data_IF_071058954876
#
_entry.id   IF_071058954876
#
_cell.length_a   1.000
_cell.length_b   1.000
_cell.length_c   1.000
_cell.angle_alpha   90.00
_cell.angle_beta   90.00
_cell.angle_gamma   90.00
#
_symmetry.space_group_name_H-M   'P 1'
#
loop_
_entity.id
_entity.type
_entity.pdbx_description
1 polymer ?
#
# COMPACT_ATOMS: atom_id res chain seq x y z
N UNK A 1 -34.82 -2.82 -16.74
CA UNK A 1 -34.93 -3.05 -15.27
C UNK A 1 -33.53 -1.87 -14.75
N UNK A 2 -32.38 -2.42 -14.24
CA UNK A 2 -31.39 -1.20 -13.62
C UNK A 2 -32.20 0.02 -13.37
N UNK A 3 -31.96 0.56 -15.10
CA UNK A 3 -31.73 1.99 -15.05
C UNK A 3 -33.30 2.53 -14.80
N UNK A 4 -34.29 1.83 -14.84
CA UNK A 4 -36.04 2.19 -14.34
C UNK A 4 -35.53 2.05 -12.22
N UNK A 5 -34.83 1.22 -12.20
CA UNK A 5 -34.76 1.59 -10.36
C UNK A 5 -33.80 2.77 -9.53
N UNK A 6 -33.33 3.41 -10.52
CA UNK A 6 -32.26 4.73 -10.60
C UNK A 6 -32.89 5.97 -10.78
N UNK A 7 -34.23 5.44 -11.01
CA UNK A 7 -34.95 6.72 -12.17
C UNK A 7 -35.41 7.73 -11.00
N UNK A 8 -35.71 7.50 -9.61
CA UNK A 8 -35.69 8.41 -8.45
C UNK A 8 -34.53 9.54 -8.44
N UNK A 9 -33.22 9.04 -9.02
CA UNK A 9 -31.88 9.44 -8.29
C UNK A 9 -31.96 10.73 -9.63
N UNK A 10 -31.21 11.99 -9.64
CA UNK A 10 -31.26 13.04 -10.56
C UNK A 10 -29.46 13.08 -10.70
N UNK A 11 -29.01 12.79 -11.45
CA UNK A 11 -27.63 12.82 -12.31
C UNK A 11 -27.41 12.75 -13.93
N UNK A 12 -26.29 13.66 -14.39
CA UNK A 12 -25.84 13.79 -15.65
C UNK A 12 -25.32 12.45 -15.35
N UNK A 13 -24.97 12.13 -16.70
CA UNK A 13 -23.83 11.08 -17.07
C UNK A 13 -24.37 9.40 -16.70
N UNK A 14 -25.23 9.25 -16.54
CA UNK A 14 -25.70 7.80 -16.31
C UNK A 14 -25.66 6.71 -18.11
N UNK A 15 -24.89 6.64 -18.93
CA UNK A 15 -25.01 6.11 -19.75
C UNK A 15 -24.90 4.11 -19.55
N UNK A 16 -25.21 3.51 -20.39
CA UNK A 16 -24.96 2.40 -20.37
C UNK A 16 -23.40 1.46 -19.63
N UNK A 17 -22.30 2.77 -20.18
CA UNK A 17 -21.20 2.12 -19.75
C UNK A 17 -20.41 2.21 -18.98
N UNK A 18 -21.55 3.48 -17.99
CA UNK A 18 -21.43 3.54 -16.59
C UNK A 18 -21.62 2.84 -15.33
N UNK A 19 -22.91 2.48 -16.21
CA UNK A 19 -24.44 1.78 -14.81
C UNK A 19 -23.53 0.03 -15.25
N UNK A 20 -23.22 -0.14 -16.63
CA UNK A 20 -23.00 -1.58 -16.50
C UNK A 20 -21.51 -1.92 -15.64
N UNK A 21 -20.62 -1.45 -15.17
CA UNK A 21 -19.56 -1.35 -13.83
C UNK A 21 -20.73 -1.94 -13.18
N UNK A 22 -21.94 -1.11 -12.17
CA UNK A 22 -22.07 -1.36 -11.19
C UNK A 22 -22.83 -2.76 -11.22
N UNK A 23 -23.12 -3.58 -12.18
CA UNK A 23 -23.76 -4.33 -12.82
C UNK A 23 -22.44 -5.81 -13.01
N UNK A 24 -21.79 -5.32 -13.09
CA UNK A 24 -20.70 -6.24 -13.24
C UNK A 24 -20.00 -6.68 -11.94
N UNK A 25 -19.97 -5.67 -11.37
CA UNK A 25 -19.06 -5.76 -9.96
C UNK A 25 -20.27 -6.35 -9.25
N UNK A 26 -21.63 -6.66 -9.12
CA UNK A 26 -22.39 -7.65 -8.62
C UNK A 26 -22.76 -8.75 -9.71
N UNK A 27 -22.01 -9.30 -10.31
CA UNK A 27 -22.76 -10.25 -10.65
C UNK A 27 -24.11 -9.99 -11.46
N UNK A 28 -24.53 -9.28 -12.10
CA UNK A 28 -25.86 -8.74 -12.34
C UNK A 28 -26.84 -8.93 -11.47
N UNK A 29 -26.37 -8.89 -10.47
CA UNK A 29 -27.83 -9.04 -8.87
C UNK A 29 -27.66 -7.90 -9.06
N UNK A 30 -29.07 -7.63 -8.97
CA UNK A 30 -29.65 -6.21 -9.93
C UNK A 30 -29.59 -5.25 -8.22
N UNK A 31 -30.24 -6.23 -7.53
CA UNK A 31 -30.44 -5.44 -5.96
C UNK A 31 -29.50 -5.17 -5.41
N UNK A 32 -28.39 -5.88 -5.18
CA UNK A 32 -27.01 -5.42 -5.13
C UNK A 32 -26.45 -4.62 -5.62
N UNK A 33 -26.46 -4.39 -7.12
CA UNK A 33 -25.93 -3.62 -8.01
C UNK A 33 -26.44 -1.79 -7.56
N UNK A 34 -27.73 -1.80 -7.61
CA UNK A 34 -28.46 -0.84 -6.88
C UNK A 34 -28.00 -0.47 -5.29
N UNK A 35 -27.88 -1.14 -4.64
CA UNK A 35 -27.70 -0.95 -3.18
C UNK A 35 -25.89 0.05 -3.47
N UNK A 36 -24.68 -0.82 -3.96
CA UNK A 36 -23.75 -0.07 -4.23
C UNK A 36 -23.70 1.03 -5.05
N UNK A 37 -24.77 1.35 -5.90
CA UNK A 37 -24.66 2.34 -6.10
C UNK A 37 -24.98 3.70 -5.19
N UNK A 38 -26.17 3.44 -4.88
CA UNK A 38 -26.85 4.06 -3.83
C UNK A 38 -25.58 4.68 -2.69
N UNK A 39 -25.03 4.17 -2.44
CA UNK A 39 -24.32 3.92 -1.51
C UNK A 39 -22.39 4.39 -1.92
N UNK A 40 -22.54 4.41 -2.89
CA UNK A 40 -21.36 5.54 -3.77
C UNK A 40 -22.09 6.40 -3.55
N UNK A 41 -23.40 6.90 -4.21
CA UNK A 41 -23.74 8.70 -4.13
C UNK A 41 -23.71 9.16 -2.78
N UNK A 42 -24.23 8.64 -1.47
CA UNK A 42 -23.97 8.63 -0.20
C UNK A 42 -22.58 9.18 -0.12
N UNK A 43 -21.68 8.31 -0.24
CA UNK A 43 -19.98 8.40 -0.34
C UNK A 43 -19.55 9.66 -0.74
N UNK A 44 -20.03 9.89 -2.22
CA UNK A 44 -19.44 11.18 -3.11
C UNK A 44 -20.28 12.33 -2.64
N UNK A 45 -21.13 12.57 -2.01
CA UNK A 45 -22.19 13.83 -1.17
C UNK A 45 -21.21 13.92 -0.09
N UNK A 46 -20.51 12.86 0.93
CA UNK A 46 -20.05 13.04 1.75
C UNK A 46 -18.67 13.38 1.69
N UNK A 47 -17.79 12.54 0.78
CA UNK A 47 -16.74 13.47 0.38
C UNK A 47 -16.86 14.99 -0.38
N UNK A 48 -17.67 15.46 -0.63
CA UNK A 48 -17.84 16.15 -1.59
C UNK A 48 -17.27 16.01 -3.05
N UNK A 49 -17.00 14.98 -3.80
CA UNK A 49 -15.95 14.75 -4.83
C UNK A 49 -16.67 15.53 -5.64
N UNK A 50 -17.52 15.23 -6.10
CA UNK A 50 -18.02 16.46 -7.32
C UNK A 50 -17.61 18.09 -7.71
N UNK A 51 -17.29 18.46 -6.19
CA UNK A 51 -17.04 19.58 -6.09
C UNK A 51 -15.36 19.55 -5.50
N UNK A 52 -14.97 18.55 -5.57
CA UNK A 52 -13.16 18.58 -5.17
C UNK A 52 -12.09 18.98 -5.61
N UNK A 53 -11.98 18.48 -6.84
CA UNK A 53 -11.56 19.66 -7.36
C UNK A 53 -10.93 20.90 -7.71
N UNK A 54 -12.73 21.64 -7.36
CA UNK A 54 -12.79 23.25 -6.92
C UNK A 54 -12.36 23.74 -5.27
N UNK A 55 -12.82 22.33 -4.49
CA UNK A 55 -12.75 23.17 -3.12
C UNK A 55 -11.74 22.92 -2.25
N UNK A 56 -11.27 21.49 -3.14
CA UNK A 56 -9.86 20.74 -2.04
C UNK A 56 -8.31 21.83 -2.31
N UNK A 57 -7.72 22.64 -1.60
CA UNK A 57 -6.65 23.20 -1.95
C UNK A 57 -5.55 21.88 -1.53
N UNK A 58 -5.09 21.34 -2.59
CA UNK A 58 -4.33 20.33 -2.74
C UNK A 58 -3.02 21.01 -1.76
N UNK A 59 -2.38 20.27 -0.48
CA UNK A 59 -1.11 20.47 -0.79
C UNK A 59 0.18 20.08 -1.52
N UNK A 60 0.91 21.18 -1.71
CA UNK A 60 1.89 21.36 -2.75
C UNK A 60 2.90 20.36 -2.84
N UNK A 61 2.86 19.75 -1.09
CA UNK A 61 3.56 18.56 -1.24
C UNK A 61 3.15 17.35 -1.62
N UNK A 62 2.26 17.09 -1.87
CA UNK A 62 1.51 15.90 -2.87
C UNK A 62 1.68 15.92 -4.02
N UNK A 63 1.59 17.48 -4.54
CA UNK A 63 1.63 17.67 -5.92
C UNK A 63 2.80 17.49 -6.44
N UNK A 64 3.74 17.79 -6.18
CA UNK A 64 5.01 17.63 -6.02
C UNK A 64 5.99 16.33 -5.88
N UNK A 65 5.87 16.09 -4.73
CA UNK A 65 6.85 14.52 -4.05
C UNK A 65 6.25 13.10 -4.08
N UNK A 66 4.59 13.71 -4.19
CA UNK A 66 4.01 11.96 -4.18
C UNK A 66 4.02 11.54 -5.30
N UNK A 67 4.56 9.99 -5.61
CA UNK A 67 4.25 9.27 -6.74
C UNK A 67 3.09 8.68 -7.39
N UNK A 68 2.43 9.89 -7.43
CA UNK A 68 1.58 9.79 -8.12
C UNK A 68 0.71 8.53 -9.50
N UNK A 69 2.21 8.21 -10.08
CA UNK A 69 2.07 7.89 -11.29
C UNK A 69 1.98 8.54 -12.37
N UNK A 70 1.17 7.42 -13.15
CA UNK A 70 0.49 8.43 -14.54
C UNK A 70 0.16 7.14 -16.20
N UNK A 71 -0.23 7.84 -16.43
CA UNK A 71 -0.46 7.02 -17.82
C UNK A 71 0.31 7.14 -18.96
N UNK A 72 0.88 5.71 -20.07
CA UNK A 72 2.13 5.76 -20.30
C UNK A 72 1.71 4.55 -21.36
N UNK A 73 1.20 4.98 -22.74
CA UNK A 73 0.74 3.90 -23.45
C UNK A 73 -0.15 3.19 -23.14
N UNK A 74 -0.46 2.16 -24.51
CA UNK A 74 -1.21 0.92 -24.04
C UNK A 74 -0.86 0.10 -24.18
N UNK A 75 -1.74 -1.14 -23.79
CA UNK A 75 -1.81 -2.46 -23.95
C UNK A 75 -2.25 -3.09 -25.23
N UNK A 76 -1.88 -4.75 -25.43
CA UNK A 76 -1.96 -5.01 -26.79
C UNK A 76 -3.25 -4.76 -27.21
N UNK A 77 -4.45 -4.63 -26.57
CA UNK A 77 -5.75 -4.78 -26.53
C UNK A 77 -6.48 -3.28 -26.98
N UNK A 78 -5.34 -2.15 -26.44
CA UNK A 78 -5.97 -0.89 -26.79
C UNK A 78 -5.62 -0.28 -25.64
N UNK A 79 -5.63 -1.36 -24.58
CA UNK A 79 -6.16 -0.38 -22.90
C UNK A 79 -5.15 0.16 -22.56
N UNK A 80 -5.40 1.96 -22.08
CA UNK A 80 -4.42 2.70 -21.43
C UNK A 80 -3.92 1.73 -20.01
N UNK A 81 -2.39 1.88 -20.26
CA UNK A 81 -1.60 1.55 -18.82
C UNK A 81 -0.59 2.78 -17.43
N UNK A 82 -1.52 2.78 -16.92
CA UNK A 82 -1.12 3.38 -15.37
C UNK A 82 -0.47 3.01 -14.68
N UNK A 83 1.35 3.61 -14.99
CA UNK A 83 2.43 3.02 -13.65
C UNK A 83 2.10 3.99 -12.66
N UNK A 84 1.51 2.73 -11.22
CA UNK A 84 2.02 3.25 -9.95
C UNK A 84 3.43 2.89 -9.42
N UNK A 85 3.88 3.71 -8.86
CA UNK A 85 5.63 3.53 -8.45
C UNK A 85 5.65 3.73 -7.07
N UNK A 86 4.61 2.75 -6.11
CA UNK A 86 3.96 3.06 -5.32
C UNK A 86 5.77 3.28 -4.18
N UNK A 87 6.43 2.23 -4.45
CA UNK A 87 8.03 1.81 -3.76
C UNK A 87 8.55 2.98 -3.62
N UNK A 88 8.73 4.07 -4.48
CA UNK A 88 8.88 5.22 -4.22
C UNK A 88 9.00 6.73 -3.35
N UNK A 89 8.20 5.91 -2.66
CA UNK A 89 6.89 6.66 -2.04
C UNK A 89 7.81 7.29 -0.53
N UNK A 90 8.53 8.29 -0.16
CA UNK A 90 9.18 8.89 0.79
C UNK A 90 8.42 9.16 1.90
N UNK A 91 7.92 7.72 2.36
CA UNK A 91 7.23 7.76 4.10
C UNK A 91 7.30 8.51 4.90
N UNK A 92 8.62 8.64 5.25
CA UNK A 92 9.10 9.69 6.68
C UNK A 92 8.91 11.00 6.26
N UNK A 93 8.80 11.29 4.98
CA UNK A 93 8.71 13.09 4.43
C UNK A 93 7.03 13.36 4.51
N UNK A 94 6.62 12.29 4.03
CA UNK A 94 5.22 12.39 3.66
C UNK A 94 4.58 12.28 5.18
N UNK A 95 4.96 11.33 5.67
CA UNK A 95 3.86 11.45 7.20
C UNK A 95 4.20 12.52 8.15
N UNK A 96 5.50 13.79 8.04
CA UNK A 96 5.67 14.90 8.38
C UNK A 96 5.06 15.90 7.70
N UNK A 97 4.62 16.37 6.59
CA UNK A 97 4.02 16.71 5.93
C UNK A 97 2.66 17.05 5.77
N UNK A 98 2.41 16.03 5.56
CA UNK A 98 0.64 16.02 4.94
C UNK A 98 -0.53 15.12 5.94
N UNK A 99 -1.71 15.43 5.94
CA UNK A 99 -2.66 14.65 6.60
C UNK A 99 -3.42 13.47 5.96
N UNK A 100 -3.32 12.69 6.51
CA UNK A 100 -3.85 11.32 6.37
C UNK A 100 -5.05 11.60 5.04
N UNK A 101 -5.92 12.44 5.95
CA UNK A 101 -7.36 12.86 5.00
C UNK A 101 -6.87 13.81 4.01
N UNK A 102 -5.82 14.51 3.68
CA UNK A 102 -5.56 15.33 2.25
C UNK A 102 -5.07 13.91 1.19
N UNK A 103 -4.80 13.19 2.01
CA UNK A 103 -3.97 11.54 1.07
C UNK A 103 -5.16 11.10 0.48
N UNK A 104 -6.21 10.88 0.82
CA UNK A 104 -7.04 10.41 1.05
C UNK A 104 -7.93 10.99 -0.24
N UNK A 105 -8.51 13.07 -0.15
CA UNK A 105 -8.79 13.24 -1.49
C UNK A 105 -8.49 13.09 -2.55
N UNK A 106 -6.79 13.70 -2.43
CA UNK A 106 -5.73 13.64 -3.38
C UNK A 106 -6.11 12.33 -4.06
N UNK A 107 -6.19 11.06 -3.66
CA UNK A 107 -6.31 10.05 -3.95
C UNK A 107 -7.80 9.63 -4.70
N UNK A 108 -8.75 10.50 -4.53
CA UNK A 108 -9.95 10.84 -4.76
C UNK A 108 -9.51 11.29 -6.65
N UNK A 109 -9.38 12.26 -6.43
CA UNK A 109 -8.77 13.40 -7.32
C UNK A 109 -8.34 12.58 -8.39
N UNK A 110 -7.30 11.67 -8.21
CA UNK A 110 -6.66 11.03 -8.74
C UNK A 110 -7.59 9.89 -10.19
N UNK A 111 -8.35 9.31 -8.83
CA UNK A 111 -9.41 8.31 -9.17
C UNK A 111 -10.07 9.10 -10.34
N UNK A 112 -11.08 10.36 -10.23
CA UNK A 112 -11.59 11.24 -10.66
C UNK A 112 -11.26 11.22 -12.03
N UNK A 113 -9.38 11.67 -12.29
CA UNK A 113 -9.02 11.77 -13.22
C UNK A 113 -8.70 10.92 -14.33
N UNK A 114 -8.25 9.64 -13.45
CA UNK A 114 -8.59 7.84 -13.91
C UNK A 114 -9.78 7.52 -14.89
N UNK A 115 -11.36 8.22 -14.58
CA UNK A 115 -12.32 7.98 -15.23
C UNK A 115 -12.54 8.50 -16.18
N UNK A 116 -12.07 9.86 -15.98
CA UNK A 116 -12.10 11.10 -17.11
C UNK A 116 -11.45 10.83 -17.88
N UNK A 117 -10.24 10.00 -18.15
CA UNK A 117 -9.04 10.19 -18.69
C UNK A 117 -9.60 8.45 -19.98
N UNK A 118 -10.11 7.81 -19.34
CA UNK A 118 -10.53 6.50 -19.76
C UNK A 118 -11.85 6.60 -20.16
N UNK A 119 -12.94 7.46 -20.05
CA UNK A 119 -13.76 7.96 -21.05
C UNK A 119 -13.42 8.27 -22.08
N UNK A 120 -12.59 9.06 -22.15
CA UNK A 120 -12.44 10.13 -23.13
C UNK A 120 -11.77 9.40 -24.73
N UNK A 121 -10.96 8.45 -23.64
CA UNK A 121 -9.95 7.63 -24.50
C UNK A 121 -10.69 6.20 -25.67
N UNK A 122 -12.27 6.11 -24.66
CA UNK A 122 -12.84 5.35 -25.81
C UNK A 122 -13.49 6.14 -26.23
N UNK A 123 -14.18 7.69 -25.95
CA UNK A 123 -14.93 8.36 -26.96
C UNK A 123 -13.82 8.50 -28.22
N UNK A 124 -12.78 8.65 -28.21
CA UNK A 124 -11.65 9.59 -29.29
C UNK A 124 -11.36 8.42 -30.01
N UNK A 125 -10.91 6.92 -29.52
CA UNK A 125 -11.16 5.45 -30.50
C UNK A 125 -11.58 4.96 -30.87
N UNK A 126 -13.33 5.07 -30.33
CA UNK A 126 -14.34 4.19 -30.41
C UNK A 126 -14.37 2.56 -30.26
N UNK A 127 -12.61 2.75 -29.80
CA UNK A 127 -12.73 1.41 -28.79
C UNK A 127 -13.54 1.33 -27.64
N UNK A 128 -14.08 0.12 -26.91
CA UNK A 128 -14.53 0.03 -26.02
C UNK A 128 -13.59 -0.85 -24.91
N UNK A 129 -12.50 -0.08 -24.48
CA UNK A 129 -11.68 -0.85 -23.58
C UNK A 129 -12.51 -0.81 -21.77
N UNK A 130 -12.04 -2.14 -21.36
CA UNK A 130 -13.09 -2.72 -19.92
C UNK A 130 -11.94 -2.02 -18.63
N UNK A 131 -11.36 -1.04 -18.71
CA UNK A 131 -10.51 -0.94 -17.85
C UNK A 131 -9.23 -0.15 -18.53
N UNK A 132 -8.22 0.01 -17.01
CA UNK A 132 -7.03 -0.30 -17.63
C UNK A 132 -5.94 -1.06 -16.95
N UNK A 133 -4.73 -1.50 -17.33
CA UNK A 133 -3.54 -1.96 -17.44
C UNK A 133 -3.09 -1.50 -16.28
N UNK A 134 -2.57 -1.54 -14.75
CA UNK A 134 -1.60 -1.13 -14.20
C UNK A 134 -0.39 -1.81 -14.07
N UNK A 135 0.33 -1.01 -13.92
CA UNK A 135 2.35 -1.85 -13.86
C UNK A 135 1.88 -1.32 -12.49
N UNK A 136 2.18 -1.77 -11.74
CA UNK A 136 2.51 -1.47 -9.73
C UNK A 136 3.66 -1.63 -9.76
N UNK A 137 4.77 -0.78 -9.40
CA UNK A 137 6.70 -0.53 -9.24
C UNK A 137 6.43 -0.75 -7.83
N UNK A 138 7.04 -1.85 -6.98
CA UNK A 138 7.27 -1.76 -6.21
C UNK A 138 8.97 -1.66 -5.75
N UNK A 139 9.58 -1.15 -6.68
CA UNK A 139 11.29 -0.65 -6.25
C UNK A 139 11.11 -0.45 -5.16
N UNK A 140 12.27 -0.63 -4.40
CA UNK A 140 12.36 0.42 -2.83
C UNK A 140 11.21 0.23 -1.97
N UNK A 141 10.21 -0.69 -2.26
CA UNK A 141 9.43 -1.04 -1.49
C UNK A 141 9.98 -1.91 -0.11
N UNK A 142 9.56 -1.52 0.92
CA UNK A 142 9.97 -1.87 1.88
C UNK A 142 9.57 -1.21 3.45
N UNK A 143 9.49 -1.63 4.80
CA UNK A 143 8.65 -1.90 5.92
C UNK A 143 8.37 -0.42 6.80
N UNK A 144 9.20 0.44 6.34
CA UNK A 144 8.51 2.03 6.63
C UNK A 144 7.10 2.06 5.37
N UNK A 145 6.38 1.20 4.42
CA UNK A 145 5.31 1.46 3.89
C UNK A 145 4.75 0.79 4.81
N UNK A 146 4.62 -0.53 5.07
CA UNK A 146 4.00 -1.20 6.28
C UNK A 146 3.83 -0.68 7.51
N UNK A 147 4.41 0.37 7.64
CA UNK A 147 4.39 1.09 9.15
C UNK A 147 2.11 1.17 8.99
N UNK A 148 1.96 0.97 10.54
CA UNK A 148 0.52 1.12 10.75
C UNK A 148 -0.18 2.16 10.37
N UNK A 149 -0.09 3.35 10.54
CA UNK A 149 -0.63 4.78 9.37
C UNK A 149 -0.53 4.64 8.14
N UNK A 150 0.52 4.00 7.63
CA UNK A 150 0.84 3.96 6.17
C UNK A 150 -0.29 2.96 5.41
N UNK A 151 -0.19 1.12 6.15
CA UNK A 151 -0.88 0.30 6.11
C UNK A 151 -2.42 0.85 6.15
N UNK A 152 -2.72 0.95 7.49
CA UNK A 152 -4.13 1.63 7.79
C UNK A 152 -4.39 2.89 6.49
N UNK A 153 -4.11 3.57 5.89
CA UNK A 153 -4.22 4.96 4.94
C UNK A 153 -4.15 3.79 3.72
N UNK A 154 -3.69 3.11 3.42
CA UNK A 154 -3.87 2.37 2.37
C UNK A 154 -5.21 1.53 2.13
N UNK A 155 -5.02 0.89 3.03
CA UNK A 155 -6.27 -0.36 3.48
C UNK A 155 -7.79 0.85 3.24
N UNK A 156 -7.76 2.17 4.10
CA UNK A 156 -8.76 2.93 3.42
C UNK A 156 -9.13 3.53 2.35
N UNK A 157 -7.81 3.23 1.37
CA UNK A 157 -7.95 3.86 0.05
C UNK A 157 -8.41 2.55 -0.24
N UNK A 158 -7.96 1.40 -0.47
CA UNK A 158 -8.55 0.20 -0.28
C UNK A 158 -9.91 -0.12 -0.78
N UNK A 159 -10.77 -0.01 0.79
CA UNK A 159 -11.73 0.05 0.66
C UNK A 159 -12.80 1.09 0.03
N UNK A 160 -12.16 2.40 -0.45
CA UNK A 160 -12.83 3.56 -0.96
C UNK A 160 -12.78 2.85 -2.33
N UNK A 161 -11.86 2.65 -3.00
CA UNK A 161 -11.52 2.20 -4.16
C UNK A 161 -12.72 0.85 -4.54
N UNK A 162 -12.52 0.24 -4.17
CA UNK A 162 -13.18 -0.96 -4.55
C UNK A 162 -14.60 -0.64 -4.25
N UNK A 163 -15.49 0.12 -3.06
CA UNK A 163 -16.78 0.55 -2.98
C UNK A 163 -17.39 1.08 -3.56
N UNK A 164 -16.43 2.29 -5.01
CA UNK A 164 -16.47 3.54 -5.57
C UNK A 164 -16.09 3.53 -6.76
N UNK A 165 -15.17 2.46 -7.25
CA UNK A 165 -14.87 2.84 -8.73
C UNK A 165 -14.36 1.65 -9.40
N UNK A 166 -16.00 0.89 -9.41
CA UNK A 166 -15.98 -0.91 -9.72
C UNK A 166 -15.18 -0.66 -11.15
N UNK A 167 -15.12 -2.25 -11.51
CA UNK A 167 -14.74 -2.32 -13.13
C UNK A 167 -13.73 -1.57 -13.62
N UNK A 168 -12.46 -1.11 -12.97
CA UNK A 168 -11.86 0.74 -13.66
C UNK A 168 -10.60 -0.47 -13.87
N UNK A 169 -10.30 -1.29 -12.93
CA UNK A 169 -9.16 -2.21 -13.34
C UNK A 169 -9.09 -3.29 -14.34
N UNK A 170 -8.63 -3.58 -15.34
CA UNK A 170 -8.61 -4.68 -16.15
C UNK A 170 -7.48 -5.67 -16.14
N UNK A 171 -5.98 -5.34 -15.45
CA UNK A 171 -4.94 -5.90 -14.89
C UNK A 171 -4.29 -4.97 -14.02
N UNK A 172 -3.46 -5.79 -12.97
CA UNK A 172 -2.58 -5.52 -12.41
C UNK A 172 -1.33 -6.02 -12.27
N UNK A 173 0.01 -5.39 -13.10
CA UNK A 173 0.92 -6.16 -13.16
C UNK A 173 1.59 -5.83 -12.25
N UNK A 174 2.50 -6.59 -11.11
CA UNK A 174 3.40 -6.12 -10.15
C UNK A 174 4.80 -6.22 -10.16
N UNK A 175 5.55 -5.13 -10.28
CA UNK A 175 6.89 -5.28 -10.87
C UNK A 175 7.50 -5.34 -9.47
N UNK A 176 9.27 -5.89 -9.84
CA UNK A 176 9.53 -5.56 -8.33
C UNK A 176 9.91 -5.89 -7.10
N UNK A 177 8.72 -6.79 -7.15
CA UNK A 177 7.65 -7.22 -5.74
C UNK A 177 9.46 -7.73 -4.64
N UNK A 178 9.32 -7.04 -3.61
CA UNK A 178 10.69 -7.20 -2.58
C UNK A 178 10.18 -8.70 -2.17
N UNK A 179 11.23 -9.00 -0.96
CA UNK A 179 10.79 -10.26 -0.12
C UNK A 179 9.74 -9.84 0.99
N UNK A 180 9.86 -8.47 1.65
CA UNK A 180 8.80 -8.21 2.30
C UNK A 180 7.22 -8.13 1.63
N UNK A 181 7.21 -8.21 0.16
CA UNK A 181 5.70 -7.96 -0.31
C UNK A 181 4.48 -8.98 0.21
N UNK A 182 4.63 -10.52 0.46
CA UNK A 182 4.28 -11.16 1.05
C UNK A 182 3.28 -10.81 2.41
N UNK A 183 3.98 -10.12 3.23
CA UNK A 183 3.35 -9.68 4.65
C UNK A 183 2.23 -8.14 3.90
N UNK A 184 3.35 -7.53 3.10
CA UNK A 184 2.17 -6.38 2.53
C UNK A 184 1.24 -6.73 2.11
N UNK A 185 1.17 -7.93 1.25
CA UNK A 185 -0.38 -8.95 0.49
C UNK A 185 -1.52 -8.96 2.08
N UNK A 186 -1.10 -9.60 2.64
CA UNK A 186 -1.56 -10.28 3.39
C UNK A 186 -2.52 -9.45 4.22
N UNK A 187 -2.13 -7.93 4.91
CA UNK A 187 -2.92 -6.75 5.18
C UNK A 187 -3.46 -6.62 4.68
N UNK A 188 -3.62 -6.59 2.75
CA UNK A 188 -4.43 -5.78 1.83
C UNK A 188 -5.59 -7.05 1.41
N UNK A 189 -5.29 -8.32 1.54
CA UNK A 189 -5.64 -9.24 0.94
C UNK A 189 -7.12 -9.52 1.29
N UNK A 190 -7.76 -9.10 2.29
CA UNK A 190 -8.91 -9.42 3.13
C UNK A 190 -9.96 -7.93 2.65
N UNK A 191 -9.56 -7.13 2.44
CA UNK A 191 -10.28 -5.41 1.38
C UNK A 191 -9.97 -5.67 0.38
N UNK A 192 -9.70 -6.74 -0.50
CA UNK A 192 -9.77 -7.17 -1.96
C UNK A 192 -10.64 -8.06 -2.18
N UNK A 193 -11.78 -7.40 -3.29
CA UNK A 193 -12.74 -8.50 -4.08
C UNK A 193 -11.93 -9.72 -4.78
N UNK A 194 -13.27 -10.70 -4.80
CA UNK A 194 -12.12 -11.91 -5.74
C UNK A 194 -11.93 -11.38 -7.20
N UNK A 195 -12.75 -10.54 -7.59
CA UNK A 195 -12.23 -9.71 -9.03
C UNK A 195 -11.02 -9.37 -8.99
N UNK A 196 -10.87 -8.16 -8.24
CA UNK A 196 -9.49 -7.57 -8.40
C UNK A 196 -8.67 -8.73 -7.83
N UNK A 197 -8.41 -9.25 -7.00
CA UNK A 197 -7.77 -10.55 -6.54
C UNK A 197 -7.29 -11.71 -7.90
N UNK A 198 -7.87 -11.80 -8.81
CA UNK A 198 -8.14 -12.39 -9.70
C UNK A 198 -7.16 -11.42 -11.26
N UNK A 199 -7.22 -10.15 -11.22
CA UNK A 199 -6.38 -9.43 -11.97
C UNK A 199 -5.01 -9.28 -11.57
N UNK A 200 -4.51 -9.15 -10.09
CA UNK A 200 -3.17 -8.91 -10.14
C UNK A 200 -2.36 -10.25 -10.28
N UNK A 201 -1.34 -9.79 -10.93
CA UNK A 201 -0.44 -10.86 -11.47
C UNK A 201 0.95 -10.30 -10.88
N UNK A 202 1.54 -10.96 -9.78
CA UNK A 202 3.02 -10.51 -9.02
C UNK A 202 4.17 -11.75 -10.00
N UNK A 203 5.28 -10.70 -10.68
CA UNK A 203 5.99 -11.32 -11.46
C UNK A 203 7.23 -11.72 -10.51
N UNK A 204 8.49 -12.35 -11.13
CA UNK A 204 9.31 -12.70 -10.49
C UNK A 204 10.62 -11.93 -11.10
N UNK A 205 11.70 -12.01 -11.01
CA UNK A 205 12.85 -11.87 -12.06
C UNK A 205 13.12 -11.33 -13.12
N UNK A 206 11.90 -12.02 -14.24
CA UNK A 206 11.74 -12.06 -16.22
C UNK A 206 10.70 -10.77 -15.84
N UNK A 207 10.15 -9.69 -14.73
CA UNK A 207 9.39 -9.29 -14.98
C UNK A 207 9.00 -7.95 -16.33
N UNK A 208 10.60 -7.64 -16.75
CA UNK A 208 10.68 -7.50 -18.34
C UNK A 208 9.70 -7.98 -19.46
N UNK A 209 10.23 -9.16 -19.33
CA UNK A 209 9.60 -10.02 -20.53
C UNK A 209 8.30 -10.04 -20.11
N UNK A 210 7.57 -10.24 -18.59
CA UNK A 210 6.28 -10.16 -18.85
C UNK A 210 5.81 -9.37 -18.77
N UNK A 211 5.87 -7.68 -19.04
CA UNK A 211 5.85 -6.82 -19.61
C UNK A 211 5.51 -6.78 -20.87
N UNK A 212 6.31 -7.24 -21.63
CA UNK A 212 6.01 -7.36 -23.05
C UNK A 212 5.64 -8.09 -23.51
N UNK A 213 5.17 -9.65 -23.17
CA UNK A 213 3.70 -10.04 -23.71
C UNK A 213 2.68 -9.27 -23.60
N UNK A 214 2.72 -8.49 -22.34
CA UNK A 214 1.34 -8.09 -22.60
C UNK A 214 0.71 -6.40 -22.94
N UNK A 215 2.11 -5.76 -22.92
CA UNK A 215 2.44 -4.30 -23.43
C UNK A 215 2.95 -4.15 -24.89
N UNK A 216 3.58 -3.78 -25.73
CA UNK A 216 4.03 -3.91 -27.02
C UNK A 216 5.36 -3.10 -26.66
N UNK A 217 6.73 -3.08 -27.21
CA UNK A 217 8.03 -2.67 -26.50
C UNK A 217 8.07 -1.40 -26.52
N UNK A 218 7.60 -0.20 -27.82
CA UNK A 218 7.20 0.47 -28.19
C UNK A 218 6.49 1.50 -27.58
N UNK A 219 5.68 0.63 -26.41
CA UNK A 219 4.57 1.42 -25.65
C UNK A 219 4.78 1.33 -24.04
N UNK A 220 6.23 1.14 -23.96
CA UNK A 220 6.91 0.63 -22.73
C UNK A 220 7.84 1.44 -22.40
N UNK A 221 7.77 2.17 -21.63
CA UNK A 221 9.39 3.26 -20.91
C UNK A 221 10.96 2.33 -21.36
N UNK A 222 11.46 2.90 -21.58
CA UNK A 222 12.74 2.01 -21.48
C UNK A 222 12.98 1.50 -20.01
N UNK A 223 12.97 2.34 -19.17
CA UNK A 223 13.39 2.10 -18.03
C UNK A 223 12.88 0.70 -17.59
N UNK A 224 11.97 0.18 -17.95
CA UNK A 224 10.58 -0.46 -18.30
C UNK A 224 11.11 -2.00 -18.89
N UNK A 225 11.88 -1.97 -19.65
CA UNK A 225 12.51 -3.16 -20.48
C UNK A 225 12.32 -2.74 -22.02
N UNK A 226 11.06 -1.91 -22.26
CA UNK A 226 10.57 -0.83 -23.24
C UNK A 226 11.17 -0.58 -24.38
N UNK A 227 11.23 0.38 -24.96
CA UNK A 227 11.81 1.57 -25.94
C UNK A 227 11.21 2.94 -26.37
N UNK A 228 10.02 3.26 -25.40
CA UNK A 228 9.86 4.61 -25.34
C UNK A 228 10.32 4.95 -24.35
N UNK A 229 10.52 6.72 -24.86
CA UNK A 229 11.30 7.73 -24.11
C UNK A 229 10.43 8.63 -24.37
N UNK A 230 10.75 9.92 -23.58
CA UNK A 230 9.73 11.09 -23.50
C UNK A 230 11.12 12.14 -25.03
N UNK A 231 10.49 13.14 -25.42
CA UNK A 231 11.02 13.76 -27.08
C UNK A 231 12.45 14.24 -26.38
N UNK A 232 12.55 14.64 -25.34
CA UNK A 232 14.05 14.87 -25.09
C UNK A 232 15.13 13.89 -24.56
N UNK A 233 14.86 12.38 -24.47
CA UNK A 233 15.20 11.31 -24.45
C UNK A 233 14.96 10.70 -22.99
N UNK A 234 14.41 11.18 -22.12
CA UNK A 234 14.06 10.57 -21.17
C UNK A 234 13.69 9.37 -20.67
N UNK A 235 14.67 8.26 -20.44
CA UNK A 235 14.08 6.58 -20.27
C UNK A 235 12.94 6.32 -19.55
N UNK A 236 12.69 7.44 -18.50
CA UNK A 236 11.62 7.05 -17.30
C UNK A 236 10.53 8.03 -17.71
N UNK A 237 10.46 8.54 -19.20
CA UNK A 237 8.92 9.28 -19.43
C UNK A 237 8.70 10.14 -18.27
N UNK A 238 9.18 11.11 -17.72
CA UNK A 238 9.21 11.70 -16.90
C UNK A 238 7.66 12.68 -16.95
N UNK A 239 7.91 13.12 -18.28
CA UNK A 239 6.66 13.66 -19.09
C UNK A 239 5.25 13.32 -18.73
N UNK A 240 5.27 11.80 -18.39
CA UNK A 240 4.20 11.11 -18.37
C UNK A 240 4.11 10.48 -17.24
N UNK A 241 5.02 9.88 -16.47
CA UNK A 241 4.98 8.91 -15.27
C UNK A 241 5.39 10.03 -13.97
N UNK A 242 4.79 9.88 -12.96
CA UNK A 242 5.65 11.01 -11.82
C UNK A 242 5.99 9.71 -10.71
N UNK A 243 7.10 10.12 -10.63
CA UNK A 243 8.13 9.20 -9.86
C UNK A 243 8.42 9.51 -8.27
N UNK A 244 7.77 11.01 -7.79
CA UNK A 244 7.86 11.51 -6.69
C UNK A 244 9.11 11.67 -6.23
N UNK A 245 9.27 11.78 -4.93
CA UNK A 245 10.92 12.24 -4.85
C UNK A 245 10.88 12.63 -3.14
N UNK A 246 12.19 12.76 -2.54
CA UNK A 246 12.29 13.59 -1.42
C UNK A 246 11.62 14.93 -1.04
N UNK A 247 11.01 14.62 0.54
CA UNK A 247 9.99 15.75 0.99
C UNK A 247 11.34 16.77 1.61
N UNK A 248 11.25 18.15 0.79
CA UNK A 248 12.66 18.75 1.90
C UNK A 248 12.19 19.46 3.06
N UNK A 249 12.41 19.65 3.67
CA UNK A 249 12.27 19.71 5.48
C UNK A 249 11.57 20.88 5.55
N UNK A 250 11.50 21.91 4.47
CA UNK A 250 11.02 23.16 4.59
C UNK A 250 9.41 22.80 4.54
N UNK A 251 8.83 21.56 4.01
CA UNK A 251 7.53 21.02 3.87
C UNK A 251 7.07 20.62 5.18
N UNK A 252 8.08 20.03 6.24
CA UNK A 252 7.33 19.53 7.39
C UNK A 252 6.53 20.49 8.04
N UNK A 253 5.47 19.94 8.32
CA UNK A 253 4.37 20.62 8.98
C UNK A 253 4.91 19.69 10.47
N UNK A 254 5.44 21.29 11.37
CA UNK A 254 5.50 20.37 12.68
C UNK A 254 4.31 19.97 13.39
N UNK A 255 4.38 18.34 13.68
CA UNK A 255 3.04 17.81 14.04
C UNK A 255 2.99 16.19 13.96
N UNK A 256 2.83 15.11 14.79
CA UNK A 256 2.79 14.12 14.69
C UNK A 256 0.96 14.35 14.61
N UNK A 257 0.44 13.37 14.17
CA UNK A 257 -1.28 13.47 13.85
C UNK A 257 -1.65 13.05 15.11
N UNK A 258 -2.76 13.94 16.01
CA UNK A 258 -2.78 14.17 17.28
C UNK A 258 -3.81 12.23 18.07
N UNK A 259 -3.92 11.35 16.66
CA UNK A 259 -4.75 10.68 17.25
C UNK A 259 -3.64 9.47 17.47
N UNK A 260 -2.63 9.53 16.43
CA UNK A 260 -0.91 8.73 16.57
C UNK A 260 -0.65 8.32 17.97
N UNK A 261 -0.48 10.08 18.76
CA UNK A 261 0.54 10.17 19.70
C UNK A 261 -0.69 9.67 21.07
N UNK A 262 -2.24 10.02 21.09
CA UNK A 262 -3.15 9.68 21.45
C UNK A 262 -2.84 7.59 21.92
N UNK A 263 -2.58 7.41 21.06
CA UNK A 263 -2.26 5.37 20.89
C UNK A 263 -0.92 5.03 21.44
N UNK A 264 -0.11 6.20 21.66
CA UNK A 264 1.41 5.47 21.98
C UNK A 264 1.18 5.72 23.49
N UNK A 265 2.23 4.58 24.52
CA UNK A 265 1.98 4.35 25.62
C UNK A 265 3.18 5.56 26.20
N UNK A 266 2.70 6.16 26.92
CA UNK A 266 3.81 7.06 27.85
C UNK A 266 4.47 6.66 29.30
N UNK A 267 5.83 7.28 28.72
CA UNK A 267 6.85 6.66 30.12
C UNK A 267 8.14 7.47 30.61
N UNK A 268 8.25 8.02 31.57
CA UNK A 268 9.44 8.69 31.89
C UNK A 268 10.89 7.99 32.29
N UNK A 269 11.91 8.00 31.43
CA UNK A 269 12.53 7.60 31.35
C UNK A 269 14.04 8.29 32.73
N UNK A 270 14.20 7.96 33.91
CA UNK A 270 14.43 8.94 34.87
C UNK A 270 16.08 8.86 34.00
N UNK A 271 16.71 9.58 35.04
CA UNK A 271 17.99 9.84 34.73
C UNK A 271 18.83 9.14 35.38
N UNK A 272 20.17 8.71 34.24
CA UNK A 272 20.79 7.39 34.74
C UNK A 272 20.17 6.08 34.65
N UNK A 273 19.06 5.95 33.96
CA UNK A 273 18.20 5.20 33.75
C UNK A 273 17.72 4.74 32.53
N UNK A 274 17.12 3.42 32.51
CA UNK A 274 16.82 3.17 30.94
C UNK A 274 15.48 2.02 31.08
N UNK A 275 14.45 2.38 30.05
CA UNK A 275 13.40 1.42 30.09
C UNK A 275 13.55 0.30 28.78
N UNK A 276 13.74 -1.04 29.28
CA UNK A 276 13.88 -2.32 28.42
C UNK A 276 12.23 -2.89 28.40
N UNK A 277 11.92 -3.01 26.68
CA UNK A 277 10.54 -3.68 26.68
C UNK A 277 10.73 -5.06 26.13
N UNK A 278 10.30 -6.13 26.98
CA UNK A 278 10.82 -7.67 26.57
C UNK A 278 9.45 -8.27 25.49
N UNK A 279 9.94 -8.39 24.69
CA UNK A 279 9.01 -9.04 23.12
C UNK A 279 9.33 -10.11 22.51
N UNK A 280 8.14 -10.99 23.11
CA UNK A 280 8.92 -12.48 22.58
C UNK A 280 7.99 -12.56 20.95
N UNK A 281 8.85 -13.03 19.89
CA UNK A 281 8.91 -13.22 19.08
C UNK A 281 8.34 -14.75 18.69
N UNK A 282 7.21 -15.37 18.16
CA UNK A 282 7.20 -16.51 18.15
C UNK A 282 7.76 -17.23 16.70
N UNK A 283 7.70 -16.46 15.71
CA UNK A 283 7.81 -16.70 13.76
C UNK A 283 8.92 -15.97 13.32
N UNK A 284 9.53 -17.37 13.38
CA UNK A 284 10.79 -16.56 12.65
C UNK A 284 10.70 -16.21 11.20
N UNK A 285 10.78 -14.89 10.64
CA UNK A 285 10.69 -13.80 9.55
C UNK A 285 9.53 -13.00 10.33
N UNK A 286 9.29 -12.91 11.65
CA UNK A 286 8.25 -11.89 12.14
C UNK A 286 9.12 -10.35 12.43
N UNK A 287 8.19 -9.07 12.13
CA UNK A 287 8.75 -8.04 12.09
C UNK A 287 8.72 -6.81 13.76
N UNK A 288 9.43 -7.04 14.40
CA UNK A 288 9.28 -6.12 15.35
C UNK A 288 9.66 -4.79 14.76
N UNK A 289 8.35 -4.15 15.16
CA UNK A 289 8.55 -2.36 14.86
C UNK A 289 8.63 -1.52 16.04
N UNK A 290 9.14 -0.37 15.84
CA UNK A 290 8.86 0.58 16.63
C UNK A 290 8.91 1.99 16.34
N UNK A 291 7.94 2.98 16.84
CA UNK A 291 7.81 4.34 16.59
C UNK A 291 7.66 5.07 17.97
N UNK A 292 8.54 6.33 18.13
CA UNK A 292 8.73 6.62 19.05
C UNK A 292 9.15 7.92 19.26
N UNK A 293 8.85 9.30 20.29
CA UNK A 293 9.53 10.65 20.69
C UNK A 293 9.57 10.75 22.12
N UNK A 294 10.28 11.62 22.02
CA UNK A 294 10.23 12.71 23.34
C UNK A 294 9.22 13.77 23.36
N UNK A 295 9.63 14.11 24.56
CA UNK A 295 8.82 15.57 24.71
C UNK A 295 9.93 16.62 24.69
N UNK A 296 11.20 16.73 25.05
CA UNK A 296 12.05 17.24 25.20
C UNK A 296 13.08 16.26 25.50
N UNK A 297 14.76 16.79 24.47
CA UNK A 297 16.03 16.23 24.30
C UNK A 297 16.03 15.00 23.58
N UNK A 298 17.49 14.48 23.25
CA UNK A 298 17.50 12.89 22.57
C UNK A 298 16.93 12.06 23.70
N UNK A 299 17.10 10.62 23.12
CA UNK A 299 17.17 9.57 23.76
C UNK A 299 18.00 8.35 22.98
N UNK A 300 18.55 7.70 23.87
CA UNK A 300 19.19 6.44 23.60
C UNK A 300 18.83 5.36 23.43
N UNK A 301 18.86 4.88 22.19
CA UNK A 301 17.76 3.63 21.33
C UNK A 301 18.34 2.49 20.76
N UNK A 302 18.12 1.05 20.86
CA UNK A 302 18.45 0.14 20.55
C UNK A 302 17.59 -1.15 20.55
N UNK A 303 17.57 -1.93 20.00
CA UNK A 303 17.16 -3.72 20.02
C UNK A 303 18.36 -4.71 19.78
N UNK A 304 17.87 -5.71 21.56
CA UNK A 304 18.92 -6.80 21.63
C UNK A 304 17.69 -8.04 21.54
N UNK A 305 18.57 -8.87 20.86
CA UNK A 305 17.76 -10.65 21.04
C UNK A 305 18.62 -11.47 22.67
N UNK A 306 17.95 -11.72 22.92
CA UNK A 306 18.92 -12.60 24.05
C UNK A 306 19.86 -13.83 23.51
N UNK A 307 21.02 -14.15 23.73
CA UNK A 307 21.60 -15.14 23.76
C UNK A 307 21.83 -16.45 24.79
N UNK A 308 21.22 -17.64 24.18
CA UNK A 308 21.32 -18.70 24.83
C UNK A 308 20.41 -18.45 26.22
N UNK A 309 20.88 -19.21 27.62
CA UNK A 309 19.98 -19.29 28.37
C UNK A 309 19.94 -18.07 29.60
N UNK A 310 20.79 -17.32 29.49
CA UNK A 310 21.30 -15.88 30.72
C UNK A 310 20.26 -14.86 29.41
N UNK A 311 19.44 -14.47 31.17
CA UNK A 311 18.59 -13.17 31.17
C UNK A 311 19.18 -12.04 31.45
N UNK A 312 20.98 -12.01 31.35
CA UNK A 312 21.50 -10.90 31.64
C UNK A 312 21.50 -9.67 30.53
N UNK A 313 21.27 -8.98 30.70
CA UNK A 313 21.31 -7.68 29.21
C UNK A 313 22.56 -7.47 28.72
N UNK A 314 23.65 -7.59 29.30
CA UNK A 314 25.01 -7.37 29.19
C UNK A 314 25.19 -8.79 28.51
N UNK A 315 24.32 -9.77 28.09
CA UNK A 315 25.05 -11.02 27.89
C UNK A 315 24.01 -11.12 26.25
N UNK A 316 23.17 -10.19 25.98
CA UNK A 316 22.33 -9.92 25.03
C UNK A 316 23.26 -9.58 23.54
N UNK A 317 22.69 -9.58 22.52
CA UNK A 317 23.23 -9.83 20.87
C UNK A 317 23.01 -8.72 20.48
N UNK A 318 23.19 -7.38 20.46
CA UNK A 318 22.69 -5.92 19.62
C UNK A 318 22.17 -6.18 18.41
N UNK A 319 21.03 -6.50 17.84
CA UNK A 319 20.81 -6.52 16.37
C UNK A 319 20.19 -5.30 15.89
N UNK A 320 20.05 -3.87 16.76
CA UNK A 320 20.15 -2.70 16.21
C UNK A 320 20.85 -1.62 17.14
N UNK A 321 21.97 -1.26 16.46
CA UNK A 321 22.99 -0.58 17.48
C UNK A 321 22.47 0.70 18.05
N UNK A 322 22.75 0.87 19.95
CA UNK A 322 22.37 1.43 20.60
C UNK A 322 22.67 3.21 19.92
N UNK A 323 22.20 4.18 19.79
CA UNK A 323 22.62 5.67 19.17
C UNK A 323 21.47 6.68 19.93
N UNK A 324 22.11 8.05 19.90
CA UNK A 324 21.18 9.08 20.59
C UNK A 324 20.56 9.62 19.64
N UNK A 325 19.32 9.82 19.49
CA UNK A 325 17.74 10.18 18.46
C UNK A 325 17.71 11.15 19.14
N UNK A 326 17.13 12.43 18.44
CA UNK A 326 16.95 13.90 18.55
C UNK A 326 14.96 13.55 18.51
N UNK A 327 14.82 12.72 19.29
CA UNK A 327 13.30 12.39 18.81
C UNK A 327 11.95 13.38 19.04
N UNK A 328 12.72 14.23 20.41
CA UNK A 328 12.26 15.65 20.37
C UNK A 328 11.53 16.16 19.42
N UNK A 329 12.49 16.43 18.27
CA UNK A 329 12.70 17.12 16.94
C UNK A 329 12.04 16.42 15.94
N UNK A 330 12.00 15.16 16.04
CA UNK A 330 11.39 14.26 14.43
C UNK A 330 10.96 13.16 15.64
N UNK A 331 10.08 12.45 14.96
CA UNK A 331 9.34 11.09 15.40
C UNK A 331 10.14 10.10 14.38
N UNK A 332 10.49 9.26 15.79
CA UNK A 332 11.66 8.28 15.32
C UNK A 332 10.93 6.59 15.09
N UNK A 333 11.16 5.74 14.19
CA UNK A 333 10.37 4.97 14.15
C UNK A 333 11.79 4.24 13.56
N UNK A 334 11.32 2.36 13.08
CA UNK A 334 12.16 1.51 12.36
C UNK A 334 11.72 0.27 13.02
N UNK A 335 12.34 -1.16 12.39
CA UNK A 335 11.74 -1.97 12.21
C UNK A 335 13.15 -2.97 11.78
N UNK A 336 12.56 -4.26 12.35
CA UNK A 336 13.62 -5.14 12.48
C UNK A 336 12.78 -7.01 12.23
N UNK A 337 13.38 -7.23 10.92
CA UNK A 337 13.23 -8.56 10.65
C UNK A 337 13.75 -9.70 11.45
N UNK A 338 12.94 -10.32 12.16
CA UNK A 338 13.32 -11.09 13.48
C UNK A 338 13.82 -12.95 12.45
N UNK A 339 14.94 -12.52 11.59
CA UNK A 339 15.16 -14.53 11.11
C UNK A 339 15.17 -15.50 12.20
N UNK A 340 15.08 -15.01 13.28
CA UNK A 340 15.21 -16.10 14.43
C UNK A 340 13.85 -15.70 15.77
N UNK A 341 13.32 -16.61 16.02
CA UNK A 341 12.26 -16.73 17.11
C UNK A 341 13.08 -16.69 18.75
N UNK A 342 12.52 -16.06 19.69
CA UNK A 342 12.96 -15.39 20.79
C UNK A 342 12.39 -14.19 21.61
N UNK A 343 13.45 -13.84 22.59
CA UNK A 343 12.84 -13.05 23.08
C UNK A 343 14.40 -11.43 22.97
N UNK A 344 13.04 -10.80 22.85
CA UNK A 344 14.16 -9.23 22.41
C UNK A 344 13.52 -8.38 22.54
N UNK A 345 14.28 -7.28 23.36
CA UNK A 345 14.83 -6.20 23.90
C UNK A 345 14.51 -4.44 23.59
N UNK A 346 13.62 -4.22 23.25
CA UNK A 346 13.96 -2.63 22.72
C UNK A 346 14.04 -1.90 24.08
N UNK A 347 14.82 -1.10 24.07
CA UNK A 347 15.71 -0.59 25.25
C UNK A 347 15.57 0.94 24.61
N UNK A 348 15.14 2.02 25.44
CA UNK A 348 15.35 3.47 25.66
C UNK A 348 16.01 3.79 26.57
N UNK A 349 17.76 4.57 26.29
CA UNK A 349 18.37 4.66 26.84
C UNK A 349 18.73 5.85 27.75
N UNK A 350 18.58 6.44 28.41
CA UNK A 350 18.51 7.55 29.65
C UNK A 350 19.62 7.84 30.30
N UNK A 351 20.63 6.72 30.43
CA UNK A 351 21.72 6.13 31.30
C UNK A 351 23.09 7.55 31.15
N UNK A 352 22.88 8.49 30.41
CA UNK A 352 23.51 9.30 30.35
C UNK A 352 23.33 10.62 30.81
N UNK A 353 22.11 10.89 31.35
CA UNK A 353 21.28 11.62 31.36
C UNK A 353 21.88 11.85 33.05
N UNK A 354 22.44 13.09 33.79
CA UNK A 354 22.67 13.26 35.16
C UNK A 354 20.95 14.39 35.77
N UNK A 355 20.76 14.97 35.11
CA UNK A 355 19.59 15.51 35.64
C UNK A 355 18.41 15.68 35.07
N UNK A 356 18.10 15.19 33.65
CA UNK A 356 16.36 15.36 32.93
C UNK A 356 16.32 14.04 32.78
N UNK A 357 14.94 13.62 33.34
CA UNK A 357 14.47 12.76 33.06
C UNK A 357 13.48 12.83 31.67
N UNK A 358 13.22 11.90 30.68
CA UNK A 358 13.12 11.83 29.00
C UNK A 358 11.53 11.63 29.52
N UNK A 359 10.35 12.40 28.74
CA UNK A 359 9.22 11.97 29.18
C UNK A 359 9.10 11.41 27.42
N UNK A 360 9.28 10.32 26.93
CA UNK A 360 9.01 9.34 25.81
C UNK A 360 7.19 8.76 25.57
N UNK A 361 7.02 8.75 24.67
CA UNK A 361 5.81 7.94 23.81
C UNK A 361 6.11 7.55 23.08
N UNK A 362 6.02 6.09 23.09
CA UNK A 362 6.34 5.05 22.38
C UNK A 362 4.97 3.72 21.67
N UNK A 363 5.58 3.29 20.70
CA UNK A 363 4.46 1.99 20.31
C UNK A 363 5.56 0.85 19.48
N UNK A 364 5.60 -0.32 20.23
CA UNK A 364 6.18 -1.78 20.37
C UNK A 364 5.23 -2.69 19.48
N UNK A 365 5.09 -3.20 18.11
CA UNK A 365 4.16 -4.17 17.68
C UNK A 365 5.67 -5.22 16.90
N UNK A 366 4.75 -6.56 17.16
CA UNK A 366 5.46 -7.63 16.37
C UNK A 366 4.29 -7.71 15.64
N UNK A 367 4.80 -7.66 14.18
CA UNK A 367 4.00 -8.55 12.75
C UNK A 367 4.29 -9.52 12.56
N UNK A 368 3.31 -10.82 12.91
CA UNK A 368 3.51 -12.36 12.11
C UNK A 368 3.81 -12.68 10.67
N UNK A 369 4.63 -13.22 10.23
CA UNK A 369 4.71 -13.67 8.53
C UNK A 369 3.20 -14.22 8.01
N UNK A 370 3.33 -14.06 6.92
CA UNK A 370 1.52 -15.11 6.49
C UNK A 370 2.38 -16.47 6.33
N UNK A 371 0.49 -17.44 7.18
CA UNK A 371 1.45 -18.78 6.58
C UNK A 371 1.65 -19.31 5.47
N UNK A 372 3.14 -19.74 4.75
CA UNK A 372 3.55 -20.60 3.77
C UNK A 372 2.42 -21.75 3.34
N UNK A 373 2.39 -22.01 3.97
CA UNK A 373 1.00 -23.39 4.09
C UNK A 373 0.05 -22.69 2.85
N UNK A 374 -0.10 -21.53 2.79
CA UNK A 374 -0.87 -21.30 1.52
C UNK A 374 -0.63 -20.55 0.33
N UNK A 375 0.79 -21.41 -0.18
CA UNK A 375 1.64 -20.27 -0.37
C UNK A 375 2.19 -22.13 -1.48
N UNK A 376 1.96 -23.03 -1.57
CA UNK A 376 2.45 -24.00 -1.79
C UNK A 376 1.06 -24.75 -2.93
N UNK A 377 0.84 -23.97 -4.04
CA UNK A 377 0.57 -24.64 -5.52
C UNK A 377 1.17 -23.86 -6.31
N UNK A 378 2.55 -25.04 -6.75
CA UNK A 378 3.29 -24.90 -8.13
C UNK A 378 1.88 -25.80 -8.59
N UNK A 379 1.91 -24.84 -9.72
CA UNK A 379 0.83 -25.62 -10.99
C UNK A 379 1.94 -26.58 -11.87
N UNK A 380 1.78 -27.54 -11.18
CA UNK A 380 2.22 -28.54 -12.26
C UNK A 380 1.50 -29.85 -11.92
N UNK A 381 1.18 -30.23 -13.37
CA UNK A 381 -0.29 -31.00 -13.41
C UNK A 381 0.36 -32.62 -13.89
N UNK A 382 -0.30 -33.02 -12.70
CA UNK A 382 0.11 -34.58 -12.99
C UNK A 382 -0.44 -35.54 -11.27
N UNK A 383 -1.97 -34.82 -10.94
CA UNK A 383 -2.85 -36.14 -10.42
C UNK A 383 -4.36 -35.95 -10.91
N UNK A 384 -4.69 -35.49 -12.23
CA UNK A 384 -5.60 -35.32 -12.25
C UNK A 384 -5.92 -36.95 -13.80
N UNK A 385 -5.47 -37.75 -13.36
CA UNK A 385 -5.86 -38.99 -14.13
C UNK A 385 -5.32 -40.52 -13.33
N UNK A 386 -6.37 -41.39 -13.56
CA UNK A 386 -6.43 -42.47 -13.35
C UNK A 386 -7.11 -43.17 -12.10
N UNK A 387 -8.19 -43.67 -11.49
CA UNK A 387 -8.73 -44.51 -12.92
C UNK A 387 -10.48 -44.86 -12.16
N UNK A 388 -11.04 -44.10 -12.78
CA UNK A 388 -12.45 -45.02 -13.14
C UNK A 388 -12.37 -46.56 -13.51
N UNK A 389 -12.36 -47.80 -12.69
CA UNK A 389 -13.42 -48.96 -13.08
C UNK A 389 -12.70 -49.47 -12.17
N UNK A 390 -13.96 -50.30 -11.09
CA UNK A 390 -13.74 -51.29 -10.71
C UNK A 390 -15.24 -51.59 -9.82
N UNK A 391 -15.94 -52.64 -11.05
CA UNK A 391 -17.13 -53.65 -10.88
C UNK A 391 -18.07 -53.15 -9.61
N UNK A 392 -19.75 -53.17 -9.96
CA UNK A 392 -20.20 -54.14 -9.99
C UNK A 392 -20.43 -55.33 -9.07
N UNK A 393 -21.03 -55.61 -7.81
CA UNK A 393 -21.71 -56.91 -7.72
C UNK A 393 -22.21 -56.91 -6.06
N UNK A 394 -24.00 -56.51 -6.21
CA UNK A 394 -24.42 -57.27 -5.37
C UNK A 394 -25.67 -56.51 -5.43
N UNK A 395 -26.74 -57.55 -6.58
CA UNK A 395 -27.49 -58.32 -6.12
C UNK A 395 -27.63 -59.53 -5.46
N UNK A 396 -27.59 -59.82 -4.75
CA UNK A 396 -28.52 -60.83 -3.57
C UNK A 396 -28.40 -60.51 -2.47
#
# INVERSE_FOLDING_TARGET
>A
MFRERLQDLVRPHMDDQYLSRWLRARRYKIDKAEQMYRDHLTYRKKMDVDNLKKNFKMPEVLDKFFPAGGFCGEDREGGLVFYQVFGRLDVPGMMRSVKILDVIKFQICMLEMVEDTLTGHAAKTGKQTFGMTVVYDLYNFGMQHLSKPVAEAFVQFLKMFEANYPEILKKVIVVEAPSVFPIAFSIVKPFLSEDTRNKVFVCGSNWKEVLAQHIAPDQIPVHYGGTMTDPDGDVMCKSKIRYGGVVPESYYSQGIPAEILEQMTSADVEPGTSLGLEVDVRTPGAVLRWLFKTEDCDIGFGVYKQKGSSKRYQDMEEVVPCSKHNSHLILTDGELLCEEAGKYVVRFDNSYSWVRSKTLRYSVEVLEPADESLTGVKGDVSQFMDVEKGQESSQD
#
